data_IF_261352747138
#
_entry.id   IF_261352747138
#
_cell.length_a   1.000
_cell.length_b   1.000
_cell.length_c   1.000
_cell.angle_alpha   90.00
_cell.angle_beta   90.00
_cell.angle_gamma   90.00
#
_symmetry.space_group_name_H-M   'P 1'
#
loop_
_entity.id
_entity.type
_entity.pdbx_description
1 polymer ?
#
# COMPACT_ATOMS: atom_id res chain seq x y z
N UNK A 1 -0.04 -16.19 -18.33
CA UNK A 1 -0.03 -17.01 -17.38
C UNK A 1 -1.32 -16.76 -16.89
N UNK A 2 -1.95 -17.40 -16.65
CA UNK A 2 -3.66 -17.33 -16.01
C UNK A 2 -3.14 -16.84 -14.85
N UNK A 3 -3.87 -15.66 -14.64
CA UNK A 3 -3.79 -14.81 -13.65
C UNK A 3 -3.71 -15.69 -12.28
N UNK A 4 -2.98 -15.28 -11.15
CA UNK A 4 -3.38 -16.00 -10.04
C UNK A 4 -4.57 -16.35 -9.05
N UNK A 5 -5.18 -17.58 -8.82
CA UNK A 5 -6.01 -17.46 -7.92
C UNK A 5 -5.72 -17.24 -6.66
N UNK A 6 -6.23 -16.10 -5.85
CA UNK A 6 -6.32 -16.29 -4.17
C UNK A 6 -7.66 -16.78 -3.64
N UNK A 7 -6.95 -16.74 -2.09
CA UNK A 7 -8.11 -17.14 -1.15
C UNK A 7 -7.28 -16.35 -0.04
N UNK A 8 -8.12 -16.32 1.00
CA UNK A 8 -8.46 -15.55 2.22
C UNK A 8 -8.93 -14.47 2.13
N UNK A 9 -8.43 -13.11 3.61
CA UNK A 9 -9.12 -12.28 3.64
C UNK A 9 -7.96 -11.29 3.01
N UNK A 10 -8.77 -10.00 2.67
CA UNK A 10 -7.63 -8.67 2.62
C UNK A 10 -8.21 -7.75 3.21
N UNK A 11 -7.66 -6.90 3.83
CA UNK A 11 -7.83 -5.40 4.22
C UNK A 11 -7.00 -4.57 3.77
N UNK A 12 -8.04 -3.56 3.14
CA UNK A 12 -7.49 -2.22 1.97
C UNK A 12 -7.62 -1.26 2.69
N UNK A 13 -6.75 -0.07 3.51
CA UNK A 13 -7.06 0.82 3.68
C UNK A 13 -7.31 1.73 2.41
N UNK A 14 -8.16 2.84 3.22
CA UNK A 14 -7.99 4.07 1.85
C UNK A 14 -8.80 3.15 0.73
N UNK A 15 -9.56 2.12 0.60
CA UNK A 15 -10.10 1.35 -0.36
C UNK A 15 -11.09 1.97 -0.65
N UNK A 16 -11.98 3.20 -0.34
CA UNK A 16 -13.06 3.73 -1.16
C UNK A 16 -12.63 4.47 -2.43
N UNK A 17 -11.90 4.80 -2.55
CA UNK A 17 -11.62 5.45 -4.34
C UNK A 17 -10.31 5.00 -4.84
N UNK A 18 -10.33 5.45 -5.95
CA UNK A 18 -8.53 5.67 -6.68
C UNK A 18 -7.80 4.23 -6.33
N UNK A 19 -6.57 4.47 -6.56
CA UNK A 19 -5.88 3.05 -6.27
C UNK A 19 -6.66 1.77 -5.41
N UNK A 20 -6.72 2.41 -4.04
CA UNK A 20 -7.39 1.21 -3.02
C UNK A 20 -8.80 0.56 -3.60
N UNK A 21 -9.26 1.30 -4.09
CA UNK A 21 -10.61 0.39 -4.62
C UNK A 21 -10.36 -0.14 -5.86
N UNK A 22 -9.14 0.17 -6.91
CA UNK A 22 -8.93 -0.91 -7.96
C UNK A 22 -7.99 -2.28 -7.31
N UNK A 23 -7.72 -2.04 -6.39
CA UNK A 23 -6.90 -3.14 -5.89
C UNK A 23 -8.07 -4.06 -5.02
N UNK A 24 -8.74 -3.72 -4.71
CA UNK A 24 -10.22 -4.26 -3.86
C UNK A 24 -10.71 -5.20 -4.72
N UNK A 25 -11.53 -4.46 -6.02
CA UNK A 25 -12.00 -5.14 -6.97
C UNK A 25 -10.75 -6.42 -7.63
N UNK A 26 -9.43 -6.06 -7.88
CA UNK A 26 -8.96 -7.05 -8.22
C UNK A 26 -8.78 -8.23 -7.95
N UNK A 27 -8.54 -7.75 -6.05
CA UNK A 27 -8.19 -9.23 -4.65
C UNK A 27 -9.50 -9.66 -4.88
N UNK A 28 -10.79 -9.00 -5.04
CA UNK A 28 -12.37 -9.69 -5.20
C UNK A 28 -11.89 -10.89 -6.26
N UNK A 29 -11.95 -9.99 -7.85
CA UNK A 29 -12.12 -10.56 -8.73
C UNK A 29 -11.04 -12.10 -8.51
N UNK A 30 -9.64 -12.48 -8.14
CA UNK A 30 -8.44 -12.96 -7.77
C UNK A 30 -8.95 -14.39 -7.16
N UNK A 31 -10.27 -13.94 -6.13
CA UNK A 31 -11.00 -14.84 -5.11
C UNK A 31 -11.24 -14.61 -3.54
N UNK A 32 -9.78 -13.05 -3.10
CA UNK A 32 -10.18 -12.80 -1.75
C UNK A 32 -11.53 -12.22 -1.24
N UNK A 33 -11.81 -12.27 -0.47
CA UNK A 33 -13.13 -11.71 0.70
C UNK A 33 -12.01 -10.50 1.04
N UNK A 34 -12.84 -9.19 0.67
CA UNK A 34 -11.81 -8.00 0.97
C UNK A 34 -12.40 -7.02 1.75
N UNK A 35 -12.12 -6.38 2.84
CA UNK A 35 -12.65 -5.30 3.47
C UNK A 35 -12.41 -4.28 3.20
N UNK A 36 -12.83 -2.78 2.90
CA UNK A 36 -12.37 -1.49 2.16
C UNK A 36 -12.73 -0.66 3.38
N UNK A 37 -11.38 0.34 3.47
CA UNK A 37 -11.68 1.51 4.78
C UNK A 37 -11.39 2.27 4.43
N UNK A 38 -12.10 3.52 4.42
CA UNK A 38 -12.05 4.97 4.79
C UNK A 38 -12.59 5.72 5.50
N UNK A 39 -12.92 7.21 5.48
CA UNK A 39 -13.28 8.69 6.05
C UNK A 39 -14.69 8.87 5.65
N UNK A 40 -14.97 8.65 3.75
CA UNK A 40 -16.03 9.00 3.34
C UNK A 40 -17.07 8.03 3.22
N UNK A 41 -18.27 7.73 3.58
CA UNK A 41 -19.32 6.38 3.83
C UNK A 41 -19.82 6.18 2.27
N UNK A 42 -20.18 7.06 1.51
CA UNK A 42 -20.39 6.97 0.30
C UNK A 42 -19.60 6.44 -0.45
N UNK A 43 -18.32 6.45 -0.44
CA UNK A 43 -17.12 6.00 -0.96
C UNK A 43 -17.14 4.97 -0.60
N UNK A 44 -16.85 4.63 0.71
CA UNK A 44 -16.65 3.32 1.10
C UNK A 44 -17.62 2.14 0.67
N UNK A 45 -18.70 2.42 1.23
CA UNK A 45 -19.98 1.57 0.98
C UNK A 45 -20.00 1.48 -0.77
N UNK A 46 -19.91 2.17 -1.68
CA UNK A 46 -20.02 2.15 -2.83
C UNK A 46 -18.77 1.07 -3.49
N UNK A 47 -17.92 0.86 -2.73
CA UNK A 47 -17.22 0.38 -3.13
C UNK A 47 -17.31 -1.41 -2.52
N UNK A 48 -17.74 -1.31 -1.36
CA UNK A 48 -18.23 -2.56 -0.68
C UNK A 48 -18.96 -3.24 -1.23
N UNK A 49 -20.24 -2.64 -2.14
CA UNK A 49 -20.97 -3.00 -2.51
C UNK A 49 -21.05 -3.84 -3.77
N UNK A 50 -20.14 -3.28 -4.44
CA UNK A 50 -19.51 -3.67 -5.71
C UNK A 50 -19.04 -4.83 -5.63
N UNK A 51 -18.10 -5.20 -4.53
CA UNK A 51 -16.95 -6.17 -4.42
C UNK A 51 -17.83 -7.11 -3.58
N UNK A 52 -19.33 -6.96 -3.17
CA UNK A 52 -19.38 -7.84 -1.81
C UNK A 52 -19.10 -8.00 -0.59
N UNK A 53 -18.16 -6.87 -0.39
CA UNK A 53 -16.95 -7.00 0.75
C UNK A 53 -17.59 -6.10 1.87
N UNK A 54 -16.69 -5.86 2.76
CA UNK A 54 -17.26 -5.14 3.95
C UNK A 54 -16.70 -3.63 4.04
N UNK A 55 -17.34 -2.83 4.63
CA UNK A 55 -16.92 -1.38 4.66
C UNK A 55 -17.15 -0.84 6.34
N UNK A 56 -15.62 -0.52 6.13
CA UNK A 56 -15.33 -0.17 7.56
C UNK A 56 -15.05 1.74 7.20
N UNK A 57 -15.75 2.31 8.59
CA UNK A 57 -15.43 3.60 8.32
C UNK A 57 -14.96 4.16 9.44
N UNK A 58 -13.83 4.90 9.32
CA UNK A 58 -12.93 5.69 10.19
C UNK A 58 -11.69 6.28 9.70
N UNK A 59 -10.77 6.81 10.42
CA UNK A 59 -9.35 7.83 10.10
C UNK A 59 -8.58 6.28 10.33
N UNK A 60 -7.70 6.40 9.50
CA UNK A 60 -6.44 5.49 9.32
C UNK A 60 -5.55 6.23 10.30
N UNK A 61 -5.58 7.38 11.16
CA UNK A 61 -4.68 7.77 12.01
C UNK A 61 -5.05 7.70 13.43
N UNK A 62 -6.37 7.13 13.17
CA UNK A 62 -6.88 6.93 14.54
C UNK A 62 -6.55 5.34 15.14
N UNK A 63 -5.59 5.12 16.28
CA UNK A 63 -5.32 3.65 16.81
C UNK A 63 -6.84 2.82 17.04
N UNK A 64 -7.64 3.82 17.60
CA UNK A 64 -8.99 3.32 17.34
C UNK A 64 -10.15 2.51 16.74
N UNK A 65 -9.83 3.58 15.69
CA UNK A 65 -10.19 3.28 14.42
C UNK A 65 -9.87 1.88 13.46
N UNK A 66 -8.68 1.89 13.38
CA UNK A 66 -7.62 1.07 12.64
C UNK A 66 -7.62 -0.25 13.81
N UNK A 67 -7.75 -0.55 15.45
CA UNK A 67 -8.34 -1.57 15.92
C UNK A 67 -9.76 -2.37 15.65
N UNK A 68 -10.70 -1.36 15.82
CA UNK A 68 -11.82 -1.65 15.22
C UNK A 68 -12.20 -2.24 13.94
N UNK A 69 -11.41 -1.64 12.84
CA UNK A 69 -11.42 -2.68 11.61
C UNK A 69 -10.83 -4.15 11.25
N UNK A 70 -9.43 -4.07 12.12
CA UNK A 70 -9.05 -5.48 12.28
C UNK A 70 -9.92 -6.45 13.13
N UNK A 71 -10.74 -6.06 14.17
CA UNK A 71 -11.43 -6.46 15.04
C UNK A 71 -12.93 -7.03 14.17
N UNK A 72 -13.43 -6.23 13.13
CA UNK A 72 -14.62 -6.44 12.38
C UNK A 72 -14.25 -7.29 11.62
N UNK A 73 -12.86 -7.26 10.72
CA UNK A 73 -12.65 -8.07 9.40
C UNK A 73 -12.37 -9.43 9.90
N UNK A 74 -11.63 -9.63 10.92
CA UNK A 74 -11.25 -10.92 11.52
C UNK A 74 -12.77 -11.37 12.12
N UNK A 75 -13.53 -11.14 12.76
CA UNK A 75 -15.01 -11.53 12.95
C UNK A 75 -16.36 -11.65 11.69
N UNK A 76 -16.11 -10.93 10.66
CA UNK A 76 -16.75 -11.33 9.92
C UNK A 76 -16.49 -11.69 8.45
N UNK A 77 -15.11 -11.46 8.35
CA UNK A 77 -14.74 -12.13 6.82
C UNK A 77 -13.37 -13.59 6.88
N UNK A 78 -13.13 -13.07 8.69
CA UNK A 78 -12.24 -14.23 8.76
C UNK A 78 -10.59 -13.74 8.44
N UNK A 79 -9.67 -14.69 9.15
CA UNK A 79 -8.54 -14.18 9.32
C UNK A 79 -7.97 -13.33 8.08
N UNK A 80 -7.22 -12.28 8.39
CA UNK A 80 -6.47 -11.26 7.17
C UNK A 80 -5.03 -11.84 7.44
N UNK A 81 -5.10 -12.15 6.10
CA UNK A 81 -3.81 -12.68 5.22
C UNK A 81 -2.89 -12.04 4.46
N UNK A 82 -3.85 -10.91 4.01
CA UNK A 82 -3.58 -9.85 3.15
C UNK A 82 -3.85 -8.55 3.84
N UNK A 83 -2.59 -7.40 4.74
CA UNK A 83 -2.82 -6.25 4.36
C UNK A 83 -2.18 -5.32 3.52
N UNK A 84 -3.35 -4.23 2.91
CA UNK A 84 -2.71 -3.67 1.71
C UNK A 84 -2.58 -2.22 1.99
N UNK A 85 -1.35 -1.32 2.97
CA UNK A 85 -1.35 -0.22 3.44
C UNK A 85 -1.44 0.48 2.85
N UNK A 86 -2.74 1.06 2.08
CA UNK A 86 -2.86 2.43 0.59
C UNK A 86 -3.22 3.44 1.30
N UNK A 87 -4.14 3.57 2.38
CA UNK A 87 -4.24 4.73 2.82
C UNK A 87 -3.39 6.20 2.43
N UNK A 88 -3.52 7.52 2.13
CA UNK A 88 -2.32 8.26 1.89
C UNK A 88 -3.76 9.45 1.12
N UNK A 89 -2.89 10.64 1.70
CA UNK A 89 -3.02 12.06 0.93
C UNK A 89 -1.30 12.68 0.46
N UNK A 90 -2.02 13.50 -0.53
CA UNK A 90 -0.99 14.62 -1.22
C UNK A 90 -1.22 15.69 -0.02
N UNK A 91 0.14 16.30 -0.14
CA UNK A 91 0.71 17.67 0.20
C UNK A 91 -0.03 18.38 -0.94
N UNK A 92 -0.60 19.67 -1.01
CA UNK A 92 -0.71 21.22 -1.92
C UNK A 92 1.02 21.33 -2.28
N UNK A 93 0.20 22.61 -3.24
CA UNK A 93 1.80 22.94 -4.00
C UNK A 93 2.35 24.04 -3.36
N UNK A 94 2.07 24.34 -2.02
CA UNK A 94 2.71 25.39 -1.02
C UNK A 94 4.33 25.10 -0.99
N UNK A 95 5.02 26.22 -1.22
CA UNK A 95 6.07 25.82 -0.42
C UNK A 95 6.54 25.28 0.84
N UNK A 96 7.40 24.93 0.75
CA UNK A 96 7.63 24.43 2.70
C UNK A 96 7.50 25.52 3.51
N UNK A 97 8.16 26.79 3.66
CA UNK A 97 7.76 27.51 4.57
C UNK A 97 6.38 28.52 4.38
N UNK A 98 5.88 28.38 3.37
CA UNK A 98 4.27 29.05 3.70
C UNK A 98 2.81 27.60 3.91
N UNK A 99 3.40 26.42 4.05
CA UNK A 99 2.88 25.15 4.12
C UNK A 99 2.22 25.48 5.70
N UNK A 100 1.33 25.61 6.12
CA UNK A 100 0.57 25.58 7.57
C UNK A 100 1.37 24.10 8.58
N UNK A 101 1.90 24.56 9.85
CA UNK A 101 2.46 22.82 10.41
C UNK A 101 1.33 22.05 10.55
N UNK A 102 0.35 22.20 10.82
CA UNK A 102 -0.89 21.10 11.04
C UNK A 102 -1.58 20.33 9.57
N UNK A 103 -0.92 21.34 8.64
CA UNK A 103 -1.38 19.97 7.40
C UNK A 103 -0.10 19.62 6.74
N UNK A 104 0.91 19.96 7.28
CA UNK A 104 2.37 19.46 7.11
C UNK A 104 2.16 18.37 7.93
N UNK A 105 2.12 18.26 9.16
CA UNK A 105 1.92 16.85 9.99
C UNK A 105 0.85 15.57 9.56
N UNK A 106 -0.01 16.76 9.62
CA UNK A 106 -1.67 15.86 8.82
C UNK A 106 -1.18 14.55 7.82
N UNK A 107 -0.58 15.56 7.07
CA UNK A 107 0.37 14.04 5.59
C UNK A 107 1.33 12.53 6.03
N UNK A 108 1.76 13.35 7.32
CA UNK A 108 2.54 12.15 8.24
C UNK A 108 1.66 11.33 9.04
N UNK A 109 0.51 11.94 9.75
CA UNK A 109 -0.32 11.09 10.14
C UNK A 109 -0.89 10.02 9.45
N UNK A 110 -1.44 10.29 8.37
CA UNK A 110 -2.13 9.37 7.08
C UNK A 110 -1.27 8.71 6.74
N UNK A 111 -0.14 9.27 6.21
CA UNK A 111 1.04 8.56 5.34
C UNK A 111 2.01 7.74 6.24
N UNK A 112 2.36 8.12 7.19
CA UNK A 112 3.20 7.80 8.17
C UNK A 112 2.61 6.47 9.70
N UNK A 113 1.98 7.56 9.89
CA UNK A 113 1.04 6.84 11.58
C UNK A 113 0.53 5.37 10.88
N UNK A 114 -0.69 5.82 10.38
CA UNK A 114 -1.47 5.37 9.84
C UNK A 114 -0.59 3.75 8.92
N UNK A 115 0.15 3.92 7.95
CA UNK A 115 0.63 2.45 8.27
C UNK A 115 1.13 1.91 9.13
N UNK A 116 1.62 2.32 10.06
CA UNK A 116 2.35 1.67 11.37
C UNK A 116 0.86 1.55 12.44
N UNK A 117 0.33 2.60 12.12
CA UNK A 117 -1.11 1.58 13.21
C UNK A 117 -2.09 0.33 12.52
N UNK A 118 -1.36 0.35 11.04
CA UNK A 118 -2.23 -0.74 10.60
C UNK A 118 -1.34 -2.24 10.68
N UNK A 119 -0.64 -1.92 10.32
CA UNK A 119 0.68 -3.20 10.24
C UNK A 119 0.64 -3.52 11.57
N UNK A 120 1.20 -2.40 12.74
CA UNK A 120 1.00 -2.83 14.21
C UNK A 120 -0.03 -3.95 14.44
N UNK A 121 -1.43 -3.49 14.24
CA UNK A 121 -2.70 -4.31 14.39
C UNK A 121 -2.53 -5.60 13.81
N UNK A 122 -2.23 -5.61 12.62
CA UNK A 122 -2.23 -6.95 11.65
C UNK A 122 -1.25 -8.30 12.49
N UNK A 123 -0.18 -7.41 12.45
CA UNK A 123 1.15 -8.20 12.57
C UNK A 123 0.92 -9.55 13.49
N UNK A 124 0.84 -9.17 14.85
CA UNK A 124 0.71 -10.11 16.21
C UNK A 124 -0.18 -11.49 15.21
N UNK A 125 -1.40 -10.94 15.17
CA UNK A 125 -2.69 -11.96 14.44
C UNK A 125 -1.72 -12.88 13.20
N UNK A 126 -1.25 -12.29 12.13
CA UNK A 126 -0.83 -13.32 11.00
C UNK A 126 0.51 -13.81 12.11
N UNK A 127 1.80 -13.40 13.02
CA UNK A 127 2.52 -14.43 13.52
C UNK A 127 2.26 -15.26 13.76
N UNK A 128 0.81 -15.10 15.06
CA UNK A 128 -0.04 -16.19 15.98
C UNK A 128 -0.11 -17.72 14.73
N UNK A 129 -0.48 -16.88 13.52
CA UNK A 129 -1.11 -18.01 13.01
C UNK A 129 -0.11 -18.52 11.32
N UNK A 130 1.39 -17.97 11.79
CA UNK A 130 2.75 -18.19 10.88
C UNK A 130 2.72 -17.77 9.30
N UNK A 131 2.00 -17.30 9.11
CA UNK A 131 1.39 -16.36 7.76
C UNK A 131 0.75 -15.53 7.53
N UNK A 132 0.82 -14.43 6.49
CA UNK A 132 0.62 -13.39 6.43
C UNK A 132 1.52 -12.57 5.25
N UNK A 133 1.11 -11.66 4.72
CA UNK A 133 1.60 -10.62 3.88
C UNK A 133 0.96 -9.07 4.14
N UNK A 134 1.85 -8.36 3.47
CA UNK A 134 1.82 -6.66 3.76
C UNK A 134 1.91 -6.02 2.28
N UNK A 135 1.50 -5.22 2.15
CA UNK A 135 1.24 -4.27 0.84
C UNK A 135 1.58 -2.99 1.51
N UNK A 136 2.19 -2.42 1.36
CA UNK A 136 2.36 -0.72 1.40
C UNK A 136 2.51 -0.19 0.52
N UNK A 137 1.90 0.74 0.30
CA UNK A 137 2.23 1.66 -1.09
C UNK A 137 2.63 3.41 -0.98
N UNK A 138 3.68 2.81 -1.75
CA UNK A 138 4.58 3.98 -1.61
C UNK A 138 5.04 4.72 -2.88
N UNK A 139 5.62 5.36 -2.96
CA UNK A 139 6.16 6.35 -4.25
C UNK A 139 7.29 6.58 -4.76
N UNK A 140 7.03 6.97 -5.88
CA UNK A 140 8.87 7.16 -6.96
C UNK A 140 9.43 8.41 -6.17
N UNK A 141 8.37 9.99 -5.60
CA UNK A 141 8.52 10.59 -4.28
C UNK A 141 9.29 10.27 -3.19
N UNK A 142 9.81 9.04 -2.44
CA UNK A 142 10.57 8.88 -1.74
C UNK A 142 11.67 8.76 -2.04
N UNK A 143 12.36 8.37 -3.78
CA UNK A 143 13.32 8.69 -3.81
C UNK A 143 14.09 9.42 -5.15
N UNK A 144 12.96 9.98 -6.10
CA UNK A 144 13.64 11.09 -7.28
C UNK A 144 13.45 11.91 -6.42
N UNK A 145 14.57 12.99 -7.41
CA UNK A 145 14.20 14.52 -6.70
C UNK A 145 13.01 14.86 -7.20
N UNK A 146 12.54 15.86 -5.99
CA UNK A 146 11.50 16.73 -6.27
C UNK A 146 11.73 18.36 -5.59
N UNK A 147 10.80 19.14 -6.22
CA UNK A 147 11.13 20.59 -6.20
C UNK A 147 10.43 21.05 -4.74
N UNK A 148 9.38 20.27 -4.26
CA UNK A 148 7.94 20.69 -4.08
C UNK A 148 7.24 19.90 -3.16
N UNK A 149 6.36 20.10 -1.79
CA UNK A 149 5.19 18.94 -1.38
C UNK A 149 6.66 18.30 -0.56
N UNK A 150 7.32 18.81 0.01
CA UNK A 150 7.84 18.50 1.49
C UNK A 150 7.47 17.14 2.69
N UNK A 151 6.35 17.98 2.60
CA UNK A 151 5.46 16.85 3.39
C UNK A 151 5.24 15.40 2.94
N UNK A 152 4.92 15.06 1.46
CA UNK A 152 4.79 14.01 0.71
C UNK A 152 5.76 13.09 0.70
N UNK A 153 6.62 13.69 0.00
CA UNK A 153 8.27 13.36 -0.03
C UNK A 153 8.68 12.36 0.91
N UNK A 154 8.84 13.29 2.31
CA UNK A 154 9.09 12.89 3.44
C UNK A 154 8.33 11.52 4.12
N UNK A 155 7.19 12.13 4.00
CA UNK A 155 6.31 10.51 4.22
C UNK A 155 6.48 9.77 3.84
N UNK A 156 6.49 9.64 2.09
CA UNK A 156 6.87 8.27 1.33
C UNK A 156 8.07 7.76 1.30
N UNK A 157 9.51 8.34 1.82
CA UNK A 157 10.71 8.29 1.93
C UNK A 157 10.58 7.71 3.55
N UNK A 158 9.56 8.25 4.72
CA UNK A 158 9.70 7.33 5.87
C UNK A 158 8.99 5.85 5.79
N UNK A 159 7.89 5.98 4.84
CA UNK A 159 7.21 4.60 4.80
C UNK A 159 8.08 3.26 3.83
N UNK A 160 8.69 3.64 2.81
CA UNK A 160 9.62 3.03 1.82
C UNK A 160 10.57 2.58 3.24
N UNK A 161 11.61 3.27 4.16
CA UNK A 161 12.05 2.87 4.93
C UNK A 161 11.81 2.15 5.95
N UNK A 162 10.73 2.40 6.11
CA UNK A 162 10.00 1.59 7.18
C UNK A 162 9.29 0.10 6.88
N UNK A 163 8.76 -0.17 5.27
CA UNK A 163 8.68 -1.71 4.91
C UNK A 163 9.67 -1.98 4.75
N UNK A 164 11.00 -1.53 4.62
CA UNK A 164 12.27 -2.46 4.12
C UNK A 164 12.92 -3.05 5.74
N UNK A 165 12.76 -1.98 6.83
CA UNK A 165 12.97 -2.38 8.06
C UNK A 165 11.95 -3.74 8.80
N UNK A 166 11.17 -3.46 8.40
CA UNK A 166 9.73 -4.20 9.10
C UNK A 166 10.01 -5.61 8.20
N UNK A 167 10.50 -5.58 7.17
CA UNK A 167 10.75 -6.96 6.50
C UNK A 167 11.98 -7.60 6.84
N UNK A 168 12.58 -6.92 7.51
CA UNK A 168 13.82 -7.63 7.87
C UNK A 168 13.58 -7.96 9.50
N UNK A 169 12.90 -7.23 10.21
CA UNK A 169 12.24 -7.67 11.49
C UNK A 169 11.39 -8.97 11.64
N UNK A 170 10.83 -8.81 10.86
CA UNK A 170 9.52 -10.10 10.07
C UNK A 170 10.30 -11.55 9.95
N UNK A 171 11.85 -10.87 9.15
CA UNK A 171 12.60 -12.16 8.48
C UNK A 171 12.17 -13.36 8.05
N UNK A 172 11.33 -13.64 7.28
CA UNK A 172 10.92 -14.93 6.43
C UNK A 172 9.17 -15.14 7.07
N UNK A 173 8.82 -14.40 8.03
CA UNK A 173 8.03 -15.12 8.95
C UNK A 173 6.86 -14.41 7.91
N UNK A 174 6.47 -13.30 7.80
CA UNK A 174 5.60 -12.12 7.45
C UNK A 174 6.32 -11.50 5.83
N UNK A 175 5.79 -12.00 4.39
CA UNK A 175 6.85 -10.92 3.68
C UNK A 175 5.91 -9.74 3.81
N UNK A 176 6.84 -8.48 3.84
CA UNK A 176 6.41 -6.96 3.35
C UNK A 176 6.94 -6.57 2.18
N UNK A 177 6.40 -6.00 1.19
CA UNK A 177 6.47 -5.07 0.25
C UNK A 177 6.10 -3.69 0.31
N UNK A 178 6.93 -3.03 -0.74
CA UNK A 178 6.55 -1.86 -0.73
C UNK A 178 6.63 -1.11 -2.22
N UNK A 179 5.54 -0.79 -2.92
CA UNK A 179 5.64 -0.70 -4.11
C UNK A 179 5.02 1.13 -4.64
N UNK A 180 5.49 1.39 -5.43
CA UNK A 180 4.97 2.53 -6.55
C UNK A 180 4.01 2.00 -7.37
N UNK A 181 3.01 2.73 -7.19
CA UNK A 181 1.84 2.57 -8.16
C UNK A 181 2.03 3.32 -9.97
N UNK A 182 3.06 4.01 -9.89
CA UNK A 182 3.19 5.25 -10.73
C UNK A 182 2.45 5.81 -10.56
N UNK A 183 2.45 6.83 -11.57
CA UNK A 183 1.99 8.38 -11.95
C UNK A 183 0.24 8.29 -12.27
N UNK A 184 -1.03 7.79 -11.21
CA UNK A 184 -2.26 7.42 -12.14
C UNK A 184 -2.97 8.07 -11.84
N UNK A 185 -3.90 8.65 -12.77
CA UNK A 185 -4.95 9.44 -12.84
C UNK A 185 -6.31 9.31 -11.25
N UNK A 186 -6.13 9.60 -10.80
CA UNK A 186 -6.92 9.82 -9.25
C UNK A 186 -7.19 11.07 -9.11
N UNK A 187 -8.63 11.56 -7.85
CA UNK A 187 -8.50 12.87 -7.32
C UNK A 187 -7.49 13.52 -6.63
N UNK A 188 -6.55 12.80 -6.29
CA UNK A 188 -5.19 13.07 -5.70
C UNK A 188 -4.63 14.04 -6.86
N UNK A 189 -4.44 13.47 -7.68
CA UNK A 189 -3.89 13.40 -9.42
C UNK A 189 -4.33 14.62 -10.35
N UNK A 190 -5.54 14.64 -10.24
CA UNK A 190 -6.59 15.69 -10.99
C UNK A 190 -5.63 17.01 -11.27
N UNK A 191 -4.83 17.73 -10.36
CA UNK A 191 -4.41 18.86 -10.68
C UNK A 191 -3.40 18.75 -11.72
N UNK A 192 -3.07 17.52 -12.02
CA UNK A 192 -1.72 17.64 -12.76
C UNK A 192 -1.79 17.55 -13.95
N UNK A 193 -0.80 17.96 -15.21
CA UNK A 193 -1.36 18.21 -16.67
C UNK A 193 -1.18 17.11 -17.49
N UNK A 194 -2.24 16.81 -17.94
CA UNK A 194 -3.24 15.93 -18.59
C UNK A 194 -1.79 15.03 -19.89
N UNK A 195 -0.74 15.98 -20.04
CA UNK A 195 0.56 15.56 -21.09
C UNK A 195 1.15 14.33 -20.24
N UNK A 196 1.35 14.76 -18.88
CA UNK A 196 2.12 13.85 -18.28
C UNK A 196 2.33 12.08 -18.64
N UNK A 197 3.27 11.37 -18.13
CA UNK A 197 3.27 10.17 -18.59
C UNK A 197 2.25 9.28 -17.31
N UNK A 198 1.44 9.44 -17.73
CA UNK A 198 0.02 8.34 -16.82
C UNK A 198 0.34 6.98 -16.89
N UNK A 199 0.51 6.18 -16.25
CA UNK A 199 0.48 5.28 -15.80
C UNK A 199 -0.84 4.18 -15.78
N UNK A 200 -0.62 3.57 -16.66
CA UNK A 200 -2.16 2.56 -16.83
C UNK A 200 -2.78 2.01 -15.31
N UNK A 201 -4.04 2.25 -15.31
CA UNK A 201 -4.42 2.05 -13.37
C UNK A 201 -4.44 0.65 -13.48
N UNK A 202 -4.49 -0.63 -14.07
CA UNK A 202 -4.49 -1.76 -13.97
C UNK A 202 -2.95 -2.04 -13.21
N UNK A 203 -1.90 -1.44 -13.88
CA UNK A 203 -0.78 -2.18 -13.54
C UNK A 203 -0.55 -2.47 -11.73
N UNK A 204 -0.86 -1.53 -11.18
CA UNK A 204 -0.83 -1.28 -9.76
C UNK A 204 -1.79 -2.55 -9.07
N UNK A 205 -3.21 -2.40 -9.82
CA UNK A 205 -3.95 -3.56 -8.63
C UNK A 205 -3.04 -5.09 -9.36
N UNK A 206 -2.64 -5.27 -10.67
CA UNK A 206 -1.91 -6.39 -10.86
C UNK A 206 -0.69 -6.81 -10.36
N UNK A 207 -0.13 -5.77 -9.79
CA UNK A 207 1.11 -6.23 -9.36
C UNK A 207 0.84 -6.34 -7.49
N UNK A 208 -0.02 -6.22 -7.25
CA UNK A 208 -0.53 -6.35 -5.86
C UNK A 208 -1.13 -7.69 -5.37
N UNK A 209 -1.88 -8.13 -7.07
CA UNK A 209 -2.00 -9.44 -6.96
C UNK A 209 -1.28 -10.61 -6.94
N UNK A 210 -0.12 -10.17 -7.89
CA UNK A 210 1.27 -11.17 -7.89
C UNK A 210 1.98 -10.81 -6.19
N UNK A 211 2.04 -9.93 -5.79
CA UNK A 211 2.67 -10.26 -4.62
C UNK A 211 1.46 -10.40 -3.57
N UNK A 212 0.31 -10.19 -3.32
CA UNK A 212 -0.17 -11.23 -2.63
C UNK A 212 -0.38 -12.48 -2.71
N UNK A 213 -0.17 -13.44 -3.85
CA UNK A 213 0.42 -14.88 -4.45
C UNK A 213 1.00 -15.73 -3.44
N UNK A 214 2.20 -14.91 -2.92
CA UNK A 214 3.59 -15.29 -2.68
C UNK A 214 4.58 -15.89 -3.46
N UNK A 215 4.44 -15.40 -4.70
CA UNK A 215 5.45 -15.61 -5.65
C UNK A 215 6.45 -14.98 -5.44
N UNK A 216 6.28 -13.74 -5.16
CA UNK A 216 7.27 -12.64 -5.08
C UNK A 216 7.82 -12.95 -3.52
N UNK A 217 7.43 -13.46 -2.44
CA UNK A 217 8.03 -13.29 -1.39
C UNK A 217 9.61 -13.29 -0.87
N UNK A 218 10.39 -13.76 -2.14
CA UNK A 218 11.79 -13.67 -2.56
C UNK A 218 11.95 -12.17 -1.96
N UNK A 219 11.17 -11.31 -3.04
CA UNK A 219 11.59 -10.09 -2.97
C UNK A 219 10.76 -9.05 -1.73
N UNK A 220 10.71 -9.85 -0.66
CA UNK A 220 10.22 -8.65 0.86
C UNK A 220 11.05 -8.19 1.03
N UNK A 221 11.20 -6.51 1.52
CA UNK A 221 11.90 -5.64 1.72
C UNK A 221 12.34 -4.77 0.25
N UNK A 222 12.00 -5.45 -0.72
CA UNK A 222 12.32 -4.38 -1.62
C UNK A 222 11.67 -3.42 -2.59
N UNK A 223 11.85 -2.64 -3.13
CA UNK A 223 10.87 -1.12 -3.57
C UNK A 223 10.38 -2.17 -4.90
N UNK A 224 9.28 -1.77 -5.46
CA UNK A 224 8.85 -2.22 -6.75
C UNK A 224 8.29 -1.22 -7.38
N UNK A 225 8.02 -0.77 -8.67
CA UNK A 225 7.30 0.29 -9.18
C UNK A 225 6.53 -1.11 -10.63
N UNK A 226 4.96 -0.30 -10.23
CA UNK A 226 3.93 -1.44 -11.28
C UNK A 226 4.63 -1.01 -12.84
N UNK A 227 4.92 0.11 -13.52
CA UNK A 227 4.82 0.60 -14.66
C UNK A 227 6.62 -0.29 -15.02
N UNK A 228 7.97 0.43 -14.39
CA UNK A 228 9.08 0.07 -14.76
C UNK A 228 9.47 -1.57 -14.51
N UNK A 229 9.00 -1.93 -13.54
CA UNK A 229 9.80 -2.91 -13.62
C UNK A 229 8.49 -4.64 -13.70
N UNK A 230 9.69 -5.20 -14.62
CA UNK A 230 9.12 -6.59 -14.98
C UNK A 230 8.80 -7.38 -13.37
N UNK A 231 7.83 -7.90 -12.92
CA UNK A 231 7.75 -8.42 -11.64
C UNK A 231 7.75 -9.79 -12.16
N UNK A 232 7.85 -10.96 -13.25
CA UNK A 232 8.10 -11.79 -13.45
C UNK A 232 9.88 -11.50 -13.59
N UNK A 233 10.76 -11.01 -14.40
CA UNK A 233 11.98 -11.06 -14.35
C UNK A 233 12.58 -10.60 -12.84
N UNK A 234 11.56 -9.85 -12.08
CA UNK A 234 12.25 -9.89 -10.46
C UNK A 234 12.04 -10.95 -10.01
N UNK A 235 11.27 -11.50 -9.84
CA UNK A 235 11.23 -12.48 -8.95
C UNK A 235 12.06 -13.61 -9.86
N UNK A 236 12.42 -13.78 -10.65
CA UNK A 236 13.62 -14.54 -11.29
C UNK A 236 14.90 -14.89 -10.76
N UNK A 237 15.32 -13.44 -10.51
CA UNK A 237 15.98 -12.46 -10.17
C UNK A 237 16.39 -12.39 -9.06
N UNK A 238 15.24 -12.97 -8.04
CA UNK A 238 15.41 -12.71 -6.99
C UNK A 238 16.43 -12.66 -5.64
N UNK A 239 17.11 -14.22 -5.87
CA UNK A 239 18.52 -14.37 -5.79
C UNK A 239 19.98 -13.08 -5.85
N UNK A 240 19.36 -12.46 -7.15
CA UNK A 240 20.63 -11.48 -7.48
C UNK A 240 20.26 -10.25 -6.91
N UNK A 241 19.35 -9.94 -7.18
CA UNK A 241 18.45 -8.81 -6.36
C UNK A 241 18.81 -8.59 -4.85
N UNK A 242 18.92 -9.70 -4.23
CA UNK A 242 19.27 -9.76 -2.84
C UNK A 242 20.48 -10.06 -2.78
N UNK A 243 21.12 -10.57 -3.45
CA UNK A 243 22.75 -10.50 -3.20
C UNK A 243 23.22 -8.97 -3.44
N UNK A 244 22.99 -8.18 -4.53
CA UNK A 244 23.48 -6.98 -4.90
C UNK A 244 22.99 -5.96 -4.32
N UNK A 245 22.34 -6.11 -3.04
CA UNK A 245 21.41 -5.06 -2.44
C UNK A 245 20.47 -3.97 -3.88
N UNK A 246 19.63 -4.83 -4.72
CA UNK A 246 18.90 -4.25 -5.72
C UNK A 246 17.33 -3.81 -5.14
N UNK A 247 16.95 -3.03 -6.16
CA UNK A 247 15.54 -2.40 -5.81
C UNK A 247 15.42 -1.72 -4.00
N UNK A 248 16.45 -1.12 -3.59
CA UNK A 248 16.66 -0.32 -2.53
C UNK A 248 17.03 1.30 -2.75
N UNK A 249 16.68 2.06 -1.74
CA UNK A 249 17.12 3.08 -1.81
C UNK A 249 18.37 3.10 -0.58
N UNK A 250 19.70 3.76 -1.61
CA UNK A 250 21.14 3.75 -0.88
C UNK A 250 21.78 4.79 -1.32
N UNK A 251 22.59 5.41 -0.37
CA UNK A 251 23.37 6.37 -0.73
C UNK A 251 24.23 5.81 -1.81
N UNK A 252 24.69 6.62 -2.32
CA UNK A 252 26.03 6.41 -3.46
C UNK A 252 27.23 7.13 -2.89
N UNK A 253 28.25 6.34 -2.42
CA UNK A 253 29.06 7.00 -2.56
C UNK A 253 30.40 6.61 -3.90
#
# INVERSE_FOLDING_TARGET
MPPDRLEGVALVTGGGRGIGASIARELTEAGMRVAVTGRTAEQVNAVADDIEGLALLGDVASADDVGSWVEATERELGPIELLVANAGMGAGDSASWDMPVDDWWRVQEVNVLGVHLSTRSVIPLMLDRGRGRIVITGSGSAYLPGTRSTAYATSKAAVCRYGETLANELAGRIAVFHFSPGLVRTEMTQRFDDDLPWTPPELAPQLVRVLASGRADALAGRYIHAEHDDIEDLIARAGEIAADDLNSIRLRR
#
